data_IF_153620737275
#
_entry.id   IF_153620737275
#
_cell.length_a   1.000
_cell.length_b   1.000
_cell.length_c   1.000
_cell.angle_alpha   90.00
_cell.angle_beta   90.00
_cell.angle_gamma   90.00
#
_symmetry.space_group_name_H-M   'P 1'
#
loop_
_entity.id
_entity.type
_entity.pdbx_description
1 polymer ?
#
# COMPACT_ATOMS: atom_id res chain seq x y z
N UNK A 1 18.19 9.88 18.29
CA UNK A 1 18.58 8.48 17.34
C UNK A 1 18.80 8.67 15.89
N UNK A 2 20.13 8.66 15.58
CA UNK A 2 20.67 8.06 14.15
C UNK A 2 20.21 7.15 13.81
N UNK A 3 19.44 7.24 12.69
CA UNK A 3 18.82 6.30 11.28
C UNK A 3 20.11 6.64 10.15
N UNK A 4 19.78 5.36 9.88
CA UNK A 4 19.92 4.72 8.56
C UNK A 4 20.10 5.72 7.18
N UNK A 5 18.75 5.75 7.06
CA UNK A 5 17.95 7.12 6.47
C UNK A 5 17.30 8.45 6.82
N UNK A 6 17.47 9.31 5.86
CA UNK A 6 16.69 10.15 6.24
C UNK A 6 15.13 10.20 5.76
N UNK A 7 14.48 8.95 4.25
CA UNK A 7 13.50 8.32 3.79
C UNK A 7 13.50 7.25 3.42
N UNK A 8 12.72 6.53 3.79
CA UNK A 8 12.64 5.43 3.25
C UNK A 8 10.88 4.98 2.27
N UNK A 9 11.10 4.96 1.09
CA UNK A 9 10.53 4.90 0.30
C UNK A 9 9.92 3.36 0.19
N UNK A 10 8.24 3.47 0.38
CA UNK A 10 7.41 1.90 0.28
C UNK A 10 6.42 1.89 -0.45
N UNK A 11 6.36 1.31 -1.92
CA UNK A 11 5.29 1.22 -3.03
C UNK A 11 4.77 0.21 -2.58
N UNK A 12 2.88 0.62 -2.49
CA UNK A 12 1.92 -0.72 -2.69
C UNK A 12 0.70 0.38 -2.88
N UNK A 13 0.11 -0.62 -3.55
CA UNK A 13 -1.39 -0.17 -3.58
C UNK A 13 -2.57 -0.43 -1.95
N UNK A 14 -2.11 -1.04 -1.22
CA UNK A 14 -2.70 -1.14 0.40
C UNK A 14 -4.43 -1.33 -0.16
N UNK A 15 -4.45 -2.15 -0.66
CA UNK A 15 -6.33 -2.69 -1.46
C UNK A 15 -6.63 -4.10 -0.64
N UNK A 16 -6.75 -4.21 1.03
CA UNK A 16 -6.51 -3.55 1.72
C UNK A 16 -4.97 -3.28 2.73
N UNK A 17 -5.04 -2.27 3.35
CA UNK A 17 -4.02 -2.29 4.47
C UNK A 17 -3.56 -3.44 5.24
N UNK A 18 -2.19 -4.35 5.58
CA UNK A 18 -2.69 -5.42 6.00
C UNK A 18 -1.74 -5.79 6.87
N UNK A 19 -1.38 -6.61 7.70
CA UNK A 19 0.03 -7.31 8.45
C UNK A 19 1.03 -6.93 8.19
N UNK A 20 1.31 -7.53 6.70
CA UNK A 20 2.68 -7.26 6.34
C UNK A 20 3.34 -6.30 5.80
N UNK A 21 2.18 -5.74 5.74
CA UNK A 21 2.84 -3.79 4.85
C UNK A 21 2.46 -3.26 6.13
N UNK A 22 2.06 -3.52 7.82
CA UNK A 22 2.51 -2.68 8.97
C UNK A 22 3.99 -3.04 9.39
N UNK A 23 3.99 -4.36 9.44
CA UNK A 23 5.56 -5.02 9.89
C UNK A 23 6.56 -4.16 8.91
N UNK A 24 6.53 -4.18 7.27
CA UNK A 24 7.40 -3.43 6.45
C UNK A 24 7.65 -2.15 6.99
N UNK A 25 6.15 -0.96 7.35
CA UNK A 25 6.68 -0.10 8.02
C UNK A 25 7.38 0.11 8.95
N UNK A 26 6.78 -0.79 10.04
CA UNK A 26 7.08 -0.88 11.39
C UNK A 26 9.31 -1.14 11.18
N UNK A 27 9.64 -1.53 10.41
CA UNK A 27 10.73 -2.06 9.95
C UNK A 27 11.41 -0.81 9.47
N UNK A 28 10.63 -0.40 8.72
CA UNK A 28 11.39 1.05 7.94
C UNK A 28 11.33 2.14 9.08
N UNK A 29 10.42 2.30 10.02
CA UNK A 29 10.84 3.52 10.62
C UNK A 29 11.41 2.91 12.17
N UNK A 30 12.64 1.65 11.88
CA UNK A 30 13.75 1.67 12.82
C UNK A 30 14.68 2.22 12.15
N UNK A 31 14.66 2.18 10.58
CA UNK A 31 15.98 2.32 10.05
C UNK A 31 15.77 4.04 9.66
N UNK A 32 14.93 4.53 9.49
CA UNK A 32 14.55 6.01 8.98
C UNK A 32 13.89 7.02 9.80
N UNK A 33 14.16 8.28 9.78
CA UNK A 33 13.62 9.12 10.20
C UNK A 33 12.08 9.36 9.81
N UNK A 34 12.13 9.33 8.51
CA UNK A 34 10.71 9.14 8.01
C UNK A 34 10.23 8.47 7.14
N UNK A 35 9.07 7.79 6.63
CA UNK A 35 8.99 6.82 5.97
C UNK A 35 7.75 7.14 4.54
N UNK A 36 8.37 7.23 3.50
CA UNK A 36 7.04 7.62 2.36
C UNK A 36 6.81 6.57 1.64
N UNK A 37 4.97 6.60 2.22
CA UNK A 37 4.24 5.43 1.26
C UNK A 37 3.56 6.14 -0.04
N UNK A 38 4.12 5.56 -1.11
CA UNK A 38 4.19 5.73 -2.65
C UNK A 38 2.49 4.77 -2.97
N UNK A 39 1.20 5.46 -3.00
CA UNK A 39 0.03 4.93 -3.23
C UNK A 39 0.36 4.67 -4.56
N UNK A 40 -0.12 3.68 -5.38
CA UNK A 40 -0.23 3.13 -6.28
C UNK A 40 -1.84 2.95 -6.57
N UNK A 41 -2.29 3.24 -8.23
CA UNK A 41 -3.88 3.49 -8.47
C UNK A 41 -4.50 4.39 -7.85
N UNK A 42 -3.75 5.83 -7.87
CA UNK A 42 -4.45 6.84 -6.64
C UNK A 42 -5.44 7.43 -8.16
N UNK A 43 -5.79 7.05 -8.70
CA UNK A 43 -6.73 7.97 -9.71
C UNK A 43 -8.29 7.43 -8.59
N UNK A 44 -9.07 8.64 -8.87
CA UNK A 44 -10.74 8.83 -8.32
C UNK A 44 -11.13 7.70 -8.65
N UNK A 45 -11.10 6.79 -9.15
CA UNK A 45 -12.02 5.66 -9.98
C UNK A 45 -11.90 3.92 -9.24
N UNK A 46 -12.75 3.97 -8.62
CA UNK A 46 -13.25 2.50 -7.86
C UNK A 46 -13.26 1.56 -9.01
N UNK A 47 -12.50 0.38 -8.23
CA UNK A 47 -13.12 -0.90 -8.83
C UNK A 47 -13.07 -1.99 -7.66
N UNK A 48 -13.16 -3.38 -8.83
CA UNK A 48 -12.85 -4.09 -7.63
C UNK A 48 -11.75 -4.27 -7.54
N UNK A 49 -10.63 -4.64 -8.23
CA UNK A 49 -9.38 -4.35 -7.44
C UNK A 49 -8.60 -3.31 -6.74
N UNK A 50 -9.10 -2.10 -7.32
CA UNK A 50 -8.63 -0.86 -6.45
C UNK A 50 -10.52 -0.11 -5.21
N UNK A 51 -11.48 -0.67 -4.15
CA UNK A 51 -11.75 -0.42 -3.92
C UNK A 51 -12.00 0.92 -3.50
N UNK A 52 -10.47 1.14 -2.72
CA UNK A 52 -10.23 2.40 -1.65
C UNK A 52 -9.92 3.28 -2.53
N UNK A 53 -9.85 4.89 -2.17
CA UNK A 53 -10.16 6.04 -2.93
C UNK A 53 -8.18 6.20 -1.72
N UNK A 54 -7.26 6.88 -2.58
CA UNK A 54 -5.97 7.69 -2.17
C UNK A 54 -6.18 7.68 -0.44
N UNK A 55 -7.38 8.74 -0.41
CA UNK A 55 -7.64 9.63 0.93
C UNK A 55 -8.43 8.30 1.82
N UNK A 56 -9.26 7.05 1.88
CA UNK A 56 -9.49 7.00 2.22
C UNK A 56 -8.14 5.32 3.03
N UNK A 57 -7.30 5.14 1.90
CA UNK A 57 -6.27 4.59 2.40
C UNK A 57 -5.45 4.88 2.88
N UNK A 58 -4.83 6.60 3.00
CA UNK A 58 -4.36 7.02 4.23
C UNK A 58 -4.88 7.00 5.57
N UNK A 59 -6.32 7.25 5.50
CA UNK A 59 -6.68 7.29 6.74
C UNK A 59 -6.53 5.90 7.33
N UNK A 60 -7.23 4.89 6.82
CA UNK A 60 -6.78 3.28 7.09
C UNK A 60 -5.51 2.72 7.61
N UNK A 61 -4.38 3.51 6.68
CA UNK A 61 -3.13 3.07 6.94
C UNK A 61 -2.38 3.52 8.57
N UNK A 62 -3.10 5.35 8.65
CA UNK A 62 -2.74 5.75 9.75
C UNK A 62 -3.13 5.41 11.04
N UNK A 63 -4.42 5.11 11.07
CA UNK A 63 -5.20 4.74 11.85
C UNK A 63 -4.83 3.36 12.71
N UNK A 64 -3.33 2.88 12.25
CA UNK A 64 -2.93 1.47 13.21
C UNK A 64 -1.68 2.36 13.35
N UNK A 65 -1.33 3.44 13.50
CA UNK A 65 0.08 4.21 14.04
C UNK A 65 -0.56 5.13 15.01
N UNK A 66 0.45 5.08 16.27
CA UNK A 66 0.46 5.81 17.40
C UNK A 66 0.84 7.29 16.52
N UNK A 67 0.18 8.50 17.41
CA UNK A 67 0.44 9.82 16.59
C UNK A 67 1.92 10.11 16.31
N UNK A 68 2.84 9.89 17.06
CA UNK A 68 4.15 10.19 17.18
C UNK A 68 4.97 9.57 15.63
N UNK A 69 4.34 7.92 15.38
CA UNK A 69 4.48 7.61 14.28
C UNK A 69 3.88 8.31 12.87
N UNK A 70 2.67 8.62 13.21
CA UNK A 70 2.37 9.38 12.00
C UNK A 70 2.54 10.44 11.31
N UNK A 71 3.44 10.97 12.82
CA UNK A 71 4.02 12.85 11.97
C UNK A 71 5.29 11.88 11.52
N UNK A 72 5.67 10.87 11.27
CA UNK A 72 6.85 10.12 10.37
C UNK A 72 6.57 9.90 9.50
N UNK A 73 5.17 9.39 8.73
CA UNK A 73 4.67 8.86 7.38
C UNK A 73 4.29 9.82 7.05
N UNK A 74 4.41 10.21 5.47
CA UNK A 74 4.64 10.95 4.43
C UNK A 74 3.81 9.88 3.39
N UNK A 75 2.94 10.77 2.76
CA UNK A 75 1.97 9.94 1.67
C UNK A 75 2.91 10.68 0.05
N UNK A 76 2.17 9.59 -0.79
CA UNK A 76 2.61 10.32 -2.34
C UNK A 76 1.51 9.96 -3.42
N UNK A 77 0.63 10.33 -4.28
CA UNK A 77 -0.02 9.42 -4.74
C UNK A 77 0.32 9.52 -6.32
N UNK A 78 0.11 8.35 -6.54
CA UNK A 78 0.95 7.70 -7.97
C UNK A 78 -0.50 6.86 -8.68
N UNK A 79 -0.53 7.71 -9.63
CA UNK A 79 -1.48 7.36 -10.43
C UNK A 79 -1.07 6.07 -11.37
N UNK A 80 -2.00 5.58 -12.26
CA UNK A 80 -1.41 4.34 -13.34
C UNK A 80 -1.28 5.45 -14.55
N UNK A 81 -0.08 5.28 -15.22
CA UNK A 81 0.32 5.68 -16.57
C UNK A 81 0.60 4.56 -17.54
N UNK A 82 0.59 3.49 -17.21
CA UNK A 82 1.10 2.28 -17.79
C UNK A 82 1.91 2.46 -18.89
N UNK A 83 2.59 2.79 -18.60
CA UNK A 83 4.16 2.87 -19.02
C UNK A 83 5.50 3.01 -17.84
N UNK A 84 6.21 1.94 -17.78
CA UNK A 84 7.22 1.84 -17.04
C UNK A 84 8.40 3.22 -16.75
N UNK A 85 8.50 3.47 -17.44
CA UNK A 85 9.19 4.41 -17.92
C UNK A 85 8.72 5.84 -17.12
N UNK A 86 7.65 5.95 -17.89
CA UNK A 86 7.10 7.24 -17.04
C UNK A 86 6.67 7.13 -15.97
N UNK A 87 5.72 6.27 -15.38
CA UNK A 87 5.57 5.40 -13.66
C UNK A 87 7.40 5.91 -13.12
N UNK A 88 8.01 5.30 -13.55
CA UNK A 88 8.97 5.46 -13.04
C UNK A 88 9.71 7.14 -12.40
N UNK A 89 9.89 7.90 -13.84
CA UNK A 89 9.61 9.51 -13.21
C UNK A 89 8.72 9.90 -12.69
N UNK A 90 7.65 9.66 -13.07
CA UNK A 90 6.56 10.52 -11.96
C UNK A 90 6.72 9.52 -10.51
N UNK A 91 7.00 8.66 -10.03
CA UNK A 91 7.01 8.27 -8.77
C UNK A 91 8.61 9.21 -8.16
N UNK A 92 9.54 8.96 -8.77
CA UNK A 92 10.33 10.10 -8.78
C UNK A 92 10.40 11.16 -8.26
N UNK A 93 9.98 11.98 -9.18
CA UNK A 93 9.23 13.44 -9.10
C UNK A 93 8.15 13.70 -7.85
N UNK A 94 7.29 12.75 -7.41
CA UNK A 94 6.40 12.90 -6.52
C UNK A 94 7.07 12.73 -5.08
N UNK A 95 8.88 11.79 -5.24
CA UNK A 95 9.15 11.45 -3.85
C UNK A 95 9.82 12.91 -3.54
N UNK A 96 10.33 13.56 -4.68
CA UNK A 96 11.03 14.65 -4.85
C UNK A 96 10.65 16.04 -3.94
N UNK A 97 9.45 15.96 -4.14
CA UNK A 97 8.87 16.81 -3.86
C UNK A 97 8.29 17.16 -2.51
N UNK A 98 8.69 16.01 -1.50
CA UNK A 98 8.63 16.09 -0.31
C UNK A 98 9.79 15.68 0.38
N UNK A 99 10.80 15.74 -0.06
CA UNK A 99 12.15 15.39 1.01
C UNK A 99 13.32 17.29 0.34
N UNK A 100 14.12 16.80 1.22
CA UNK A 100 15.35 17.68 1.24
C UNK A 100 15.79 17.10 0.07
N UNK A 101 16.82 18.42 -0.86
CA UNK A 101 17.73 18.09 -1.80
C UNK A 101 19.12 17.23 -1.40
N UNK A 102 19.57 17.06 -0.24
CA UNK A 102 20.53 16.35 0.39
C UNK A 102 19.81 15.37 0.81
N UNK A 103 18.71 15.07 1.08
CA UNK A 103 18.52 13.60 2.16
C UNK A 103 18.93 12.11 1.46
N UNK A 104 19.27 10.98 2.39
CA UNK A 104 19.60 9.93 2.17
C UNK A 104 18.46 9.30 2.06
N UNK A 105 18.07 8.49 0.81
CA UNK A 105 17.16 7.91 0.50
C UNK A 105 17.37 6.69 -0.09
N UNK A 106 16.41 5.66 0.56
CA UNK A 106 16.33 4.53 0.38
C UNK A 106 15.00 3.90 -0.02
N UNK A 107 14.70 2.39 -0.67
CA UNK A 107 13.67 1.47 -0.94
C UNK A 107 13.21 0.41 -0.23
N UNK A 108 12.32 0.31 0.69
CA UNK A 108 12.11 -0.56 1.11
C UNK A 108 10.77 -2.16 0.66
N UNK A 109 11.13 -2.67 0.32
CA UNK A 109 10.18 -4.00 -0.14
C UNK A 109 10.52 -5.19 -0.27
N UNK A 110 9.51 -6.15 -0.12
CA UNK A 110 9.97 -7.85 -0.76
C UNK A 110 9.83 -8.14 -1.92
N UNK A 111 10.96 -8.79 -2.35
CA UNK A 111 11.00 -9.69 -3.83
C UNK A 111 9.95 -10.81 -3.77
N UNK A 112 8.93 -10.67 -3.93
CA UNK A 112 8.06 -12.10 -3.84
C UNK A 112 7.92 -12.75 -4.87
N UNK A 113 7.80 -11.93 -6.42
CA UNK A 113 8.09 -12.44 -7.68
C UNK A 113 8.06 -11.85 -9.00
N UNK A 114 7.53 -11.98 -10.26
CA UNK A 114 7.97 -10.97 -11.35
C UNK A 114 6.98 -10.31 -11.25
N UNK A 115 6.07 -9.87 -10.06
CA UNK A 115 5.11 -8.71 -9.86
C UNK A 115 6.18 -7.46 -9.05
N UNK A 116 7.40 -8.23 -8.63
CA UNK A 116 7.65 -6.97 -7.61
C UNK A 116 8.85 -6.24 -8.68
N UNK A 117 9.54 -6.69 -9.58
CA UNK A 117 10.22 -6.17 -10.93
C UNK A 117 10.72 -4.57 -10.84
N UNK A 118 9.49 -3.82 -10.49
CA UNK A 118 9.14 -2.25 -10.76
C UNK A 118 10.36 -1.68 -9.42
N UNK A 119 10.95 -2.82 -8.22
CA UNK A 119 11.71 -2.33 -7.29
C UNK A 119 13.14 -1.96 -7.93
N UNK A 120 13.38 -2.34 -9.16
CA UNK A 120 14.92 -2.54 -9.75
C UNK A 120 14.82 -1.31 -10.36
N UNK A 121 13.73 -0.42 -11.57
CA UNK A 121 13.65 0.73 -11.87
C UNK A 121 14.64 1.98 -10.77
N UNK A 122 14.54 1.58 -9.66
CA UNK A 122 15.09 2.69 -8.40
C UNK A 122 16.61 2.23 -8.32
N UNK A 123 17.55 2.45 -8.97
CA UNK A 123 18.90 2.02 -8.92
C UNK A 123 19.33 2.98 -7.85
N UNK A 124 19.14 4.12 -7.91
CA UNK A 124 19.84 5.72 -7.19
C UNK A 124 19.15 5.77 -5.83
N UNK A 125 18.22 4.45 -5.41
CA UNK A 125 17.92 4.82 -4.51
C UNK A 125 18.32 2.67 -3.39
N UNK A 126 18.85 3.19 -2.45
CA UNK A 126 19.96 2.20 -1.76
C UNK A 126 18.65 1.20 -1.52
N UNK A 127 18.62 -0.52 -1.72
CA UNK A 127 17.46 -1.08 -1.45
C UNK A 127 17.74 -2.11 0.09
N UNK A 128 16.59 -1.92 0.95
CA UNK A 128 16.41 -2.47 2.04
C UNK A 128 15.61 -3.31 1.31
N UNK A 129 15.94 -4.52 1.23
CA UNK A 129 15.26 -6.09 0.39
C UNK A 129 14.87 -6.74 2.06
N UNK A 130 13.71 -7.04 2.05
CA UNK A 130 12.94 -7.77 3.16
C UNK A 130 12.84 -9.49 2.96
N UNK A 131 13.21 -10.04 3.56
CA UNK A 131 12.84 -11.35 3.33
C UNK A 131 11.41 -12.08 3.08
N UNK A 132 11.07 -12.69 1.63
CA UNK A 132 9.80 -13.47 2.31
C UNK A 132 9.10 -14.16 3.40
N UNK A 133 8.12 -13.62 3.75
CA UNK A 133 7.52 -14.25 5.03
C UNK A 133 7.15 -15.60 4.35
N UNK A 134 7.43 -16.79 4.47
CA UNK A 134 7.07 -17.53 3.88
C UNK A 134 5.24 -18.00 3.91
N UNK A 135 4.65 -17.49 4.56
CA UNK A 135 3.20 -16.90 4.40
C UNK A 135 3.14 -15.37 3.44
N UNK A 136 3.42 -15.15 2.70
CA UNK A 136 3.52 -14.06 2.20
C UNK A 136 2.03 -13.24 2.03
N UNK A 137 1.30 -12.57 2.63
CA UNK A 137 -0.02 -12.05 2.63
C UNK A 137 -0.06 -11.21 1.40
N UNK A 138 -1.31 -11.77 0.57
CA UNK A 138 -1.64 -11.45 -0.46
C UNK A 138 -2.83 -10.78 -0.38
N UNK A 139 -3.02 -9.12 -0.80
CA UNK A 139 -4.65 -8.63 -0.73
C UNK A 139 -5.84 -9.23 -1.37
N UNK A 140 -5.38 -9.72 -2.72
CA UNK A 140 -6.42 -10.07 -3.95
C UNK A 140 -7.38 -11.51 -2.92
N UNK A 141 -6.80 -12.46 -2.19
CA UNK A 141 -8.14 -13.41 -1.83
C UNK A 141 -8.65 -13.28 -0.19
N UNK A 142 -7.53 -12.02 0.49
CA UNK A 142 -8.46 -10.98 1.23
C UNK A 142 -9.81 -9.87 0.81
N UNK A 143 -9.00 -9.30 -0.18
CA UNK A 143 -10.38 -8.73 -0.99
C UNK A 143 -11.74 -9.26 -1.54
N UNK A 144 -11.15 -10.62 -1.81
CA UNK A 144 -12.54 -11.64 -2.56
C UNK A 144 -13.41 -12.10 -1.10
N UNK A 145 -12.60 -12.53 -0.28
CA UNK A 145 -13.51 -13.04 0.71
C UNK A 145 -14.46 -11.47 1.41
N UNK A 146 -13.57 -10.21 1.19
CA UNK A 146 -14.52 -9.30 1.81
C UNK A 146 -15.34 -8.77 1.07
N UNK A 147 -15.57 -8.92 -0.19
CA UNK A 147 -16.53 -8.99 -0.78
C UNK A 147 -17.74 -10.11 -0.84
N UNK A 148 -17.60 -11.68 -0.20
CA UNK A 148 -18.61 -12.17 0.16
C UNK A 148 -18.80 -11.89 1.63
N UNK A 149 -18.32 -10.65 2.35
CA UNK A 149 -18.85 -10.64 3.66
C UNK A 149 -18.10 -11.15 4.55
N UNK A 150 -16.89 -11.55 4.10
CA UNK A 150 -15.54 -12.47 5.52
C UNK A 150 -14.62 -10.97 5.55
N UNK A 151 -14.48 -10.55 6.68
CA UNK A 151 -13.20 -10.16 7.26
C UNK A 151 -12.30 -11.32 7.76
N UNK A 152 -11.24 -11.66 7.11
CA UNK A 152 -10.06 -12.43 7.62
C UNK A 152 -9.40 -11.67 8.55
N UNK A 153 -10.13 -11.32 9.88
CA UNK A 153 -9.47 -10.24 10.85
C UNK A 153 -8.07 -11.03 11.64
N UNK A 154 -7.59 -11.63 11.40
CA UNK A 154 -6.19 -12.32 12.05
C UNK A 154 -4.98 -11.92 10.92
N UNK A 155 -5.74 -11.25 9.62
CA UNK A 155 -4.96 -11.00 9.11
C UNK A 155 -4.41 -9.24 8.91
N UNK A 156 -5.29 -8.57 9.31
CA UNK A 156 -5.67 -6.95 9.39
C UNK A 156 -5.25 -6.34 11.14
N UNK A 157 -4.46 -5.24 10.72
CA UNK A 157 -4.85 -4.61 12.42
C UNK A 157 -5.92 -3.95 12.41
N UNK A 158 -5.90 -3.20 13.17
CA UNK A 158 -7.17 -3.40 14.47
C UNK A 158 -7.71 -1.61 13.43
N UNK A 159 -7.20 -1.25 13.20
CA UNK A 159 -7.66 -0.10 12.19
C UNK A 159 -8.06 -0.01 11.29
N UNK A 160 -7.67 -0.88 10.47
CA UNK A 160 -8.11 -1.75 8.74
C UNK A 160 -8.83 -2.23 9.34
N UNK A 161 -9.91 -3.34 10.54
CA UNK A 161 -10.47 -4.03 10.34
C UNK A 161 -11.53 -3.39 10.63
N UNK A 162 -11.17 -2.16 11.28
CA UNK A 162 -12.48 -0.52 11.76
C UNK A 162 -12.67 -0.45 10.45
N UNK A 163 -12.13 -0.17 9.90
CA UNK A 163 -12.32 0.44 8.81
C UNK A 163 -12.88 0.05 7.50
N UNK A 164 -12.45 -1.54 7.54
CA UNK A 164 -13.36 -2.28 6.66
C UNK A 164 -14.81 -2.96 7.30
N UNK A 165 -14.98 -2.65 8.45
CA UNK A 165 -16.42 -2.76 9.25
C UNK A 165 -17.27 -1.69 8.50
N UNK A 166 -16.78 -0.23 8.68
CA UNK A 166 -17.75 0.68 8.47
C UNK A 166 -18.20 1.00 6.88
N UNK A 167 -16.48 0.14 6.10
CA UNK A 167 -17.22 0.68 4.61
C UNK A 167 -18.39 -0.76 4.36
N UNK A 168 -18.31 -1.78 5.39
CA UNK A 168 -19.56 -2.55 4.43
C UNK A 168 -20.69 -2.14 4.67
N UNK A 169 -20.70 -1.04 5.56
CA UNK A 169 -22.24 -0.45 5.62
C UNK A 169 -22.65 0.69 4.62
N UNK A 170 -21.71 0.73 3.75
CA UNK A 170 -22.11 1.74 2.41
C UNK A 170 -22.27 0.70 1.83
N UNK A 171 -23.22 2.00 0.91
CA UNK A 171 -23.79 2.07 -1.06
C UNK A 171 -22.62 1.16 -1.81
N UNK A 172 -21.50 1.97 -1.44
CA UNK A 172 -20.46 1.65 -2.33
C UNK A 172 -19.85 0.35 -1.99
N UNK A 173 -20.27 0.05 -1.02
CA UNK A 173 -19.58 -1.95 -0.57
C UNK A 173 -20.38 -2.77 -1.52
N UNK A 174 -21.96 -2.36 -1.29
CA UNK A 174 -22.65 -3.17 -1.73
C UNK A 174 -22.50 -3.27 -3.29
N UNK A 175 -22.48 -2.23 -3.51
CA UNK A 175 -22.11 -2.19 -5.35
C UNK A 175 -20.74 -2.82 -5.98
N UNK A 176 -20.03 -2.56 -4.89
CA UNK A 176 -18.83 -3.34 -5.73
C UNK A 176 -18.94 -4.81 -5.14
N UNK A 177 -19.10 -5.17 -4.36
CA UNK A 177 -19.51 -6.76 -3.57
C UNK A 177 -20.65 -7.40 -4.83
N UNK A 178 -21.79 -6.65 -5.25
CA UNK A 178 -22.76 -7.10 -6.35
C UNK A 178 -21.37 -7.09 -8.03
N UNK A 179 -21.21 -6.42 -8.23
CA UNK A 179 -19.97 -6.47 -9.48
C UNK A 179 -18.96 -7.55 -9.33
N UNK A 180 -18.76 -8.03 -8.03
CA UNK A 180 -17.71 -8.46 -8.29
C UNK A 180 -18.56 -9.82 -8.00
N UNK A 181 -19.75 -10.21 -7.00
CA UNK A 181 -20.60 -11.59 -7.96
C UNK A 181 -20.73 -11.64 -9.30
N UNK A 182 -20.75 -10.98 -10.09
CA UNK A 182 -21.41 -10.72 -11.50
C UNK A 182 -20.18 -11.50 -12.13
N UNK A 183 -18.84 -10.42 -11.86
CA UNK A 183 -17.94 -11.01 -12.81
C UNK A 183 -17.51 -12.93 -12.31
N UNK A 184 -17.55 -13.02 -10.84
CA UNK A 184 -17.23 -14.50 -10.47
C UNK A 184 -18.34 -14.96 -11.12
N UNK A 185 -19.45 -14.95 -12.00
CA UNK A 185 -20.61 -16.21 -12.13
C UNK A 185 -20.07 -15.98 -13.87
N UNK A 186 -19.18 -15.02 -13.89
CA UNK A 186 -18.86 -15.28 -15.80
C UNK A 186 -17.52 -15.92 -16.01
N UNK A 187 -17.13 -15.72 -14.81
CA UNK A 187 -15.58 -16.65 -15.11
C UNK A 187 -16.32 -18.42 -15.13
N UNK A 188 -17.16 -18.48 -14.19
CA UNK A 188 -17.62 -19.88 -14.25
C UNK A 188 -18.43 -20.78 -15.48
N UNK A 189 -18.69 -19.82 -16.63
CA UNK A 189 -19.18 -19.91 -17.68
C UNK A 189 -18.08 -20.53 -18.72
#
# INVERSE_FOLDING_TARGET
MNYTFDYLVFIGRFQPFHLAHMQTINIALQHSQHVILALGSAQNERNIKNPFLASEREAMILSNFSAEDQARIKFVEVIDVYNDEKWQKLVKSLVNQVIEPDAKIGLIGHFKDDSSYYLKFFPEWEMVELDSLEDALSATPMREAYYRGEIQRDKFPEGTIDFLENFQKTTTYQQLSEKFAQNDKTNLL
#
